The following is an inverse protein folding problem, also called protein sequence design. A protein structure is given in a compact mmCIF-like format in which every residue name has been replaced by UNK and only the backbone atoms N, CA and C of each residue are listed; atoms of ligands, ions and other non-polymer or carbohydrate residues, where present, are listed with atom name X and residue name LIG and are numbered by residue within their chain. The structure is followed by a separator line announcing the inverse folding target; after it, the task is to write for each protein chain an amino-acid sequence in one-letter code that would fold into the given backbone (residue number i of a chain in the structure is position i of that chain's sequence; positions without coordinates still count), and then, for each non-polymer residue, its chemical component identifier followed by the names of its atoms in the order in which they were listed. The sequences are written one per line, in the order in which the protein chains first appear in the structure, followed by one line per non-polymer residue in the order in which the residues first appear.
data_IF_199374643302
#
_entry.id   IF_199374643302
#
_cell.length_a   1.000
_cell.length_b   1.000
_cell.length_c   1.000
_cell.angle_alpha   90.00
_cell.angle_beta   90.00
_cell.angle_gamma   90.00
#
_symmetry.space_group_name_H-M   'P 1'
#
loop_
_entity.id
_entity.type
_entity.pdbx_description
1 polymer ?
#
# COMPACT_ATOMS: atom_id res chain seq x y z
N UNK A 1 50.60 34.32 60.50
CA UNK A 1 51.81 34.37 60.08
C UNK A 1 52.26 34.72 58.87
N UNK A 2 53.20 35.63 58.50
CA UNK A 2 54.02 36.27 57.36
C UNK A 2 53.83 35.80 56.16
N UNK A 3 53.16 36.74 55.03
CA UNK A 3 53.82 37.63 54.72
C UNK A 3 54.38 37.61 53.66
N UNK A 4 53.44 37.99 52.37
CA UNK A 4 53.91 38.63 50.95
C UNK A 4 55.69 39.21 50.60
N UNK A 5 56.23 39.67 49.81
CA UNK A 5 56.86 38.65 48.43
C UNK A 5 57.88 39.07 48.12
N UNK A 6 58.45 38.56 46.79
CA UNK A 6 60.11 38.87 46.72
C UNK A 6 60.44 37.20 46.26
N UNK A 7 60.47 36.99 45.10
CA UNK A 7 61.05 37.63 43.58
C UNK A 7 60.71 36.83 42.58
N UNK A 8 59.69 36.97 41.85
CA UNK A 8 59.37 37.76 40.77
C UNK A 8 60.96 38.00 39.58
N UNK A 9 61.10 36.42 39.75
CA UNK A 9 62.59 36.76 38.76
C UNK A 9 63.31 35.67 38.09
N UNK A 10 61.94 34.62 37.72
CA UNK A 10 62.55 32.94 37.22
C UNK A 10 61.68 32.15 36.34
N UNK A 11 60.17 33.20 36.34
CA UNK A 11 58.94 31.74 35.19
C UNK A 11 58.59 33.01 34.27
N UNK A 12 59.49 34.06 33.64
CA UNK A 12 58.77 34.65 32.48
C UNK A 12 59.22 34.11 31.63
N UNK A 13 60.03 32.91 31.12
CA UNK A 13 60.74 31.98 30.12
C UNK A 13 59.89 30.32 30.10
N UNK A 14 58.36 30.63 30.78
CA UNK A 14 57.53 29.54 29.88
C UNK A 14 56.89 29.65 29.40
N UNK A 15 56.70 30.82 28.68
CA UNK A 15 55.74 31.11 27.58
C UNK A 15 56.22 31.11 26.42
N UNK A 16 56.17 29.72 25.95
CA UNK A 16 56.30 29.81 24.46
C UNK A 16 55.47 28.74 23.97
N UNK A 17 54.62 28.77 22.43
CA UNK A 17 53.79 28.15 22.08
C UNK A 17 54.14 27.10 21.70
N UNK A 18 54.03 25.90 22.60
CA UNK A 18 54.39 24.02 21.75
C UNK A 18 53.95 24.41 20.17
N UNK A 19 55.06 24.09 19.13
CA UNK A 19 54.75 23.81 18.03
C UNK A 19 53.91 22.69 18.04
N UNK A 20 52.65 22.26 17.71
CA UNK A 20 51.85 21.36 17.46
C UNK A 20 52.60 20.64 16.76
N UNK A 21 53.02 19.41 16.90
CA UNK A 21 53.60 18.33 16.80
C UNK A 21 53.33 17.97 15.24
N UNK A 22 53.40 18.14 13.73
CA UNK A 22 52.98 17.32 12.78
C UNK A 22 53.27 16.07 12.64
N UNK A 23 52.10 15.49 12.78
CA UNK A 23 51.48 13.89 12.50
C UNK A 23 52.39 13.74 11.40
N UNK A 24 52.55 12.24 11.59
CA UNK A 24 53.29 11.72 10.55
C UNK A 24 52.76 12.21 9.16
N UNK A 25 53.43 12.56 7.63
CA UNK A 25 52.61 12.25 6.81
C UNK A 25 51.26 11.63 6.25
N UNK A 26 50.28 11.58 6.14
CA UNK A 26 49.39 11.08 5.97
C UNK A 26 49.31 10.13 4.81
N UNK A 27 49.32 8.85 5.14
CA UNK A 27 49.75 7.43 4.31
C UNK A 27 49.39 7.40 2.24
N UNK A 28 49.73 6.90 1.79
CA UNK A 28 49.46 7.16 0.59
C UNK A 28 47.83 6.88 0.10
N UNK A 29 47.11 5.73 1.30
CA UNK A 29 46.24 5.40 1.52
C UNK A 29 45.35 6.69 1.76
N UNK A 30 45.40 7.66 2.66
CA UNK A 30 44.34 8.75 3.30
C UNK A 30 44.86 9.97 2.35
N UNK A 31 45.82 10.04 1.94
CA UNK A 31 46.08 10.79 0.73
C UNK A 31 45.36 10.38 -1.29
N UNK A 32 44.93 9.62 -0.96
CA UNK A 32 43.90 9.32 -1.53
C UNK A 32 42.45 8.86 -1.81
N UNK A 33 42.15 8.97 -0.20
CA UNK A 33 40.75 9.12 0.05
C UNK A 33 40.37 10.84 0.30
N UNK A 34 41.54 11.37 0.71
CA UNK A 34 41.49 13.24 0.45
C UNK A 34 41.66 13.49 -0.68
N UNK A 35 42.32 13.06 -1.84
CA UNK A 35 42.32 13.49 -3.10
C UNK A 35 41.56 12.63 -3.97
N UNK A 36 40.55 11.90 -3.70
CA UNK A 36 39.36 11.26 -4.21
C UNK A 36 38.13 12.18 -3.84
N UNK A 37 38.50 12.87 -2.46
CA UNK A 37 37.33 13.73 -1.68
C UNK A 37 37.63 14.99 -2.71
N UNK A 38 38.79 15.47 -3.32
CA UNK A 38 38.81 16.79 -3.66
C UNK A 38 38.88 16.64 -5.08
N UNK A 39 39.10 15.41 -5.77
CA UNK A 39 38.62 14.63 -7.27
C UNK A 39 37.57 14.57 -7.63
N UNK A 40 36.63 14.96 -7.60
CA UNK A 40 35.64 15.22 -8.84
C UNK A 40 34.10 13.72 -8.48
N UNK A 41 34.48 12.71 -7.66
CA UNK A 41 33.99 11.69 -7.77
C UNK A 41 31.76 11.57 -6.97
N UNK A 42 31.86 12.75 -6.71
CA UNK A 42 30.69 13.46 -6.12
C UNK A 42 30.01 14.36 -7.45
N UNK A 43 30.91 14.80 -8.38
CA UNK A 43 30.30 15.47 -9.68
C UNK A 43 30.10 14.33 -10.87
N UNK A 44 30.50 13.12 -10.70
CA UNK A 44 30.10 12.43 -11.40
C UNK A 44 29.11 11.00 -11.34
N UNK A 45 28.37 10.91 -10.08
CA UNK A 45 27.72 9.99 -9.59
C UNK A 45 26.25 10.51 -9.32
N UNK A 46 25.99 11.65 -9.89
CA UNK A 46 25.04 12.35 -9.91
C UNK A 46 24.43 12.03 -11.45
N UNK A 47 24.75 12.67 -11.88
CA UNK A 47 24.57 12.29 -13.72
C UNK A 47 24.61 11.14 -14.15
N UNK A 48 25.75 10.46 -13.88
CA UNK A 48 25.54 8.76 -13.97
C UNK A 48 24.67 7.94 -13.59
N UNK A 49 24.20 7.94 -12.44
CA UNK A 49 22.62 7.85 -11.81
C UNK A 49 21.91 7.92 -12.63
N UNK A 50 21.49 9.31 -13.00
CA UNK A 50 20.44 9.98 -13.73
C UNK A 50 20.60 9.16 -15.23
N UNK A 51 21.46 9.10 -15.51
CA UNK A 51 21.28 8.76 -16.80
C UNK A 51 20.90 7.24 -17.17
N UNK A 52 21.33 6.48 -15.99
CA UNK A 52 21.26 5.46 -15.77
C UNK A 52 19.90 4.86 -15.53
N UNK A 53 19.07 5.38 -14.29
CA UNK A 53 17.95 5.31 -14.71
C UNK A 53 16.64 5.70 -15.76
N UNK A 54 17.34 7.10 -16.38
CA UNK A 54 16.84 6.97 -17.65
C UNK A 54 16.62 6.66 -18.53
N UNK A 55 17.77 5.40 -19.06
CA UNK A 55 18.15 4.48 -20.35
C UNK A 55 16.88 3.33 -19.68
N UNK A 56 17.04 2.92 -18.17
CA UNK A 56 16.00 2.29 -17.65
C UNK A 56 14.82 2.10 -18.21
N UNK A 57 14.02 3.57 -17.66
CA UNK A 57 13.15 4.58 -17.64
C UNK A 57 12.43 3.82 -19.28
N UNK A 58 13.04 4.78 -20.45
CA UNK A 58 13.01 4.29 -21.87
C UNK A 58 13.00 2.73 -22.16
N UNK A 59 14.04 2.37 -21.18
CA UNK A 59 13.73 0.56 -21.85
C UNK A 59 12.55 0.15 -21.57
N UNK A 60 12.22 0.55 -20.05
CA UNK A 60 10.51 -0.20 -19.87
C UNK A 60 9.77 0.22 -20.64
N UNK A 61 10.19 0.97 -21.16
CA UNK A 61 8.63 1.86 -22.05
C UNK A 61 8.44 0.71 -23.43
N UNK A 62 9.23 0.22 -24.03
CA UNK A 62 9.42 -1.14 -24.85
C UNK A 62 8.68 -2.29 -24.10
N UNK A 63 7.46 -2.62 -24.87
CA UNK A 63 6.92 -3.73 -24.77
C UNK A 63 7.35 -5.19 -24.53
N UNK A 64 8.53 -5.61 -25.49
CA UNK A 64 9.34 -6.41 -25.56
C UNK A 64 10.15 -6.41 -24.19
N UNK A 65 10.61 -5.43 -23.87
CA UNK A 65 10.87 -5.82 -22.20
C UNK A 65 10.06 -5.50 -21.17
N UNK A 66 8.86 -5.01 -21.54
CA UNK A 66 7.57 -5.84 -20.02
C UNK A 66 7.29 -7.02 -20.22
N UNK A 67 7.73 -8.01 -21.38
CA UNK A 67 7.06 -8.81 -21.39
C UNK A 67 8.16 -9.84 -21.23
N UNK A 68 9.45 -9.28 -21.63
CA UNK A 68 10.69 -9.62 -20.79
C UNK A 68 10.58 -10.13 -19.30
N UNK A 69 10.09 -9.12 -18.06
CA UNK A 69 10.08 -8.86 -16.76
C UNK A 69 8.50 -9.75 -16.60
N UNK A 70 7.59 -9.79 -17.42
CA UNK A 70 6.81 -10.52 -17.09
C UNK A 70 7.07 -11.84 -16.88
N UNK A 71 7.91 -12.54 -18.10
CA UNK A 71 8.40 -13.84 -18.33
C UNK A 71 9.06 -14.24 -16.59
N UNK A 72 10.10 -13.38 -16.26
CA UNK A 72 10.91 -13.78 -15.20
C UNK A 72 10.19 -13.86 -14.00
N UNK A 73 8.95 -12.64 -13.95
CA UNK A 73 7.97 -12.50 -12.68
C UNK A 73 7.51 -13.73 -12.37
N UNK A 74 6.43 -14.91 -13.66
CA UNK A 74 6.15 -15.51 -13.60
C UNK A 74 6.51 -17.00 -13.73
N UNK A 75 8.06 -17.07 -14.18
CA UNK A 75 8.46 -18.18 -13.52
C UNK A 75 9.19 -18.00 -11.97
N UNK A 76 9.50 -16.92 -11.41
CA UNK A 76 9.51 -17.01 -9.84
C UNK A 76 8.28 -17.55 -9.17
N UNK A 77 7.36 -16.43 -9.52
CA UNK A 77 6.05 -16.90 -8.83
C UNK A 77 5.44 -18.72 -9.40
N UNK A 78 5.79 -19.53 -10.24
CA UNK A 78 5.62 -20.68 -9.98
C UNK A 78 7.26 -21.45 -9.21
N UNK A 79 8.00 -20.78 -9.18
CA UNK A 79 9.30 -21.44 -8.68
C UNK A 79 9.34 -21.10 -7.12
N UNK A 80 8.62 -20.34 -6.60
CA UNK A 80 8.48 -20.09 -5.45
C UNK A 80 6.85 -20.36 -4.63
N UNK A 81 6.03 -21.38 -5.20
CA UNK A 81 5.25 -22.10 -5.94
C UNK A 81 4.09 -21.38 -4.83
N UNK A 82 4.05 -20.12 -5.48
CA UNK A 82 2.89 -18.72 -5.13
C UNK A 82 1.52 -19.31 -5.44
N UNK A 83 1.32 -19.56 -6.45
CA UNK A 83 0.29 -20.23 -7.42
C UNK A 83 -0.02 -21.51 -8.52
N UNK A 84 -0.87 -21.76 -8.58
CA UNK A 84 -0.93 -22.99 -9.98
C UNK A 84 0.12 -22.31 -11.30
N UNK A 85 0.81 -23.23 -12.45
CA UNK A 85 1.24 -22.25 -13.44
C UNK A 85 0.11 -21.32 -14.23
N UNK A 86 -1.29 -21.71 -14.57
CA UNK A 86 -1.54 -20.93 -15.18
C UNK A 86 -2.22 -19.99 -14.75
N UNK A 87 -2.22 -19.09 -13.15
CA UNK A 87 -2.18 -18.71 -12.26
C UNK A 87 -1.56 -17.39 -12.02
N UNK A 88 -0.08 -17.84 -11.95
CA UNK A 88 1.10 -16.98 -11.86
C UNK A 88 1.03 -16.56 -13.34
N UNK A 89 0.71 -17.25 -14.37
CA UNK A 89 0.94 -16.93 -16.28
C UNK A 89 -0.19 -15.65 -16.07
N UNK A 90 -1.11 -16.37 -16.00
CA UNK A 90 -2.69 -15.01 -16.68
C UNK A 90 -2.77 -13.79 -15.70
N UNK A 91 -2.51 -13.70 -14.24
CA UNK A 91 -2.10 -12.72 -13.52
C UNK A 91 -0.79 -11.84 -13.71
N UNK A 92 0.67 -12.29 -13.83
CA UNK A 92 1.62 -11.24 -14.52
C UNK A 92 1.36 -11.24 -16.01
N UNK A 93 0.68 -11.99 -16.61
CA UNK A 93 0.08 -11.52 -18.04
C UNK A 93 -1.11 -10.13 -18.03
N UNK A 94 -1.50 -10.05 -17.19
CA UNK A 94 -2.91 -9.24 -16.83
C UNK A 94 -1.98 -7.65 -16.45
N UNK A 95 -1.47 -8.18 -15.57
CA UNK A 95 -0.59 -6.95 -14.27
C UNK A 95 0.42 -6.21 -14.96
N UNK A 96 1.44 -6.88 -16.01
CA UNK A 96 2.72 -6.33 -15.98
C UNK A 96 2.89 -5.38 -16.26
N UNK A 97 1.93 -4.69 -17.24
CA UNK A 97 2.02 -3.35 -17.98
C UNK A 97 1.74 -2.52 -16.86
N UNK A 98 0.77 -2.19 -16.09
CA UNK A 98 0.43 -1.59 -15.24
C UNK A 98 1.51 -1.53 -13.81
N UNK A 99 2.12 -2.83 -13.73
CA UNK A 99 2.68 -2.37 -12.23
C UNK A 99 4.24 -2.53 -13.12
N UNK A 100 4.91 -2.41 -14.27
CA UNK A 100 6.05 -1.52 -14.82
C UNK A 100 5.88 -0.19 -15.16
N UNK A 101 4.88 0.02 -15.39
CA UNK A 101 4.65 1.28 -15.31
C UNK A 101 4.81 2.27 -14.30
N UNK A 102 3.66 1.84 -13.25
CA UNK A 102 3.90 2.18 -11.98
C UNK A 102 5.13 2.30 -10.99
N UNK A 103 6.20 1.46 -11.22
CA UNK A 103 7.51 1.58 -10.70
C UNK A 103 8.17 2.72 -11.91
N UNK A 104 8.13 2.22 -13.40
CA UNK A 104 9.28 2.99 -13.97
C UNK A 104 8.86 4.81 -14.00
N UNK A 105 7.47 4.76 -13.35
CA UNK A 105 6.98 6.29 -12.68
C UNK A 105 7.14 6.84 -11.58
N UNK A 106 7.56 5.67 -10.57
CA UNK A 106 7.83 5.85 -9.16
C UNK A 106 8.74 5.70 -9.13
N UNK A 107 9.00 4.16 -8.29
CA UNK A 107 10.43 4.05 -7.67
C UNK A 107 11.22 4.14 -8.65
N UNK A 108 11.73 3.25 -9.99
CA UNK A 108 12.83 3.72 -10.88
C UNK A 108 12.60 4.81 -11.73
N UNK A 109 12.27 6.53 -11.11
CA UNK A 109 12.39 7.88 -11.79
C UNK A 109 13.45 8.40 -11.39
N UNK A 110 14.17 9.07 -12.29
CA UNK A 110 15.86 9.00 -12.18
C UNK A 110 15.67 10.01 -10.78
N UNK A 111 14.87 11.27 -10.40
CA UNK A 111 15.12 11.84 -9.13
C UNK A 111 14.51 11.24 -8.00
N UNK A 112 13.72 9.99 -8.79
CA UNK A 112 13.27 9.10 -6.91
C UNK A 112 14.59 8.21 -6.65
N UNK A 113 15.01 7.34 -7.67
CA UNK A 113 15.98 6.39 -7.03
C UNK A 113 17.35 7.25 -6.85
N UNK A 114 17.76 8.15 -7.71
CA UNK A 114 19.07 9.30 -7.51
C UNK A 114 18.73 10.00 -5.99
N UNK A 115 17.77 10.53 -5.72
CA UNK A 115 17.42 10.76 -4.73
C UNK A 115 17.69 9.66 -3.14
N UNK A 116 16.84 8.62 -3.78
CA UNK A 116 16.93 7.93 -2.22
C UNK A 116 18.51 7.16 -2.54
N UNK A 117 19.36 6.85 -3.26
CA UNK A 117 20.85 6.40 -3.17
C UNK A 117 21.82 7.17 -3.12
N UNK A 118 22.05 8.50 -3.32
CA UNK A 118 22.77 9.43 -3.35
C UNK A 118 22.23 11.01 -2.76
N UNK A 119 21.37 10.76 -2.20
CA UNK A 119 20.62 11.71 -1.08
C UNK A 119 19.90 13.09 -2.11
N UNK A 120 19.57 13.72 -1.12
CA UNK A 120 18.79 14.96 -1.57
C UNK A 120 19.56 15.94 -2.30
N UNK A 121 20.96 16.11 -2.98
CA UNK A 121 21.60 16.45 -4.00
C UNK A 121 21.40 16.09 -5.00
N UNK A 122 20.91 14.78 -5.53
CA UNK A 122 20.97 14.40 -6.85
C UNK A 122 19.40 14.09 -7.25
N UNK A 123 18.49 13.97 -6.19
CA UNK A 123 17.29 13.96 -6.33
C UNK A 123 16.17 14.24 -5.18
N UNK A 124 14.94 13.46 -4.93
CA UNK A 124 14.14 13.70 -3.57
C UNK A 124 13.13 12.71 -3.75
N UNK A 125 13.38 11.85 -2.26
CA UNK A 125 12.34 10.62 -2.61
C UNK A 125 11.54 10.77 -1.73
N UNK A 126 10.25 10.60 -2.05
CA UNK A 126 8.94 10.97 -1.26
C UNK A 126 7.57 9.95 -1.43
N UNK A 127 8.47 8.33 -2.05
CA UNK A 127 7.09 7.92 -2.08
C UNK A 127 6.68 7.62 -1.14
N UNK A 128 5.42 7.04 -0.83
CA UNK A 128 4.76 7.01 0.06
C UNK A 128 4.89 8.22 1.84
N UNK A 129 5.57 9.57 1.42
CA UNK A 129 6.11 9.96 2.62
C UNK A 129 5.07 10.67 3.15
N UNK A 130 5.44 11.03 4.20
CA UNK A 130 4.20 12.19 5.30
C UNK A 130 3.93 13.11 4.40
N UNK A 131 2.43 13.01 4.69
CA UNK A 131 1.40 14.36 3.95
C UNK A 131 0.45 14.94 4.93
N UNK A 132 0.52 16.18 4.95
CA UNK A 132 -0.65 16.73 5.86
C UNK A 132 -1.71 17.44 5.08
N UNK A 133 -2.90 17.43 5.30
CA UNK A 133 -4.14 18.19 5.32
C UNK A 133 -4.55 19.06 5.99
N UNK A 134 -4.48 20.86 5.47
CA UNK A 134 -4.54 21.71 6.26
C UNK A 134 -6.24 21.79 6.24
N UNK A 135 -6.83 21.86 7.54
CA UNK A 135 -8.51 22.30 7.46
C UNK A 135 -8.30 23.96 7.90
N UNK A 136 -9.46 24.24 7.26
CA UNK A 136 -9.82 25.42 7.51
C UNK A 136 -9.72 26.19 8.76
N UNK A 137 -9.50 27.53 8.58
CA UNK A 137 -9.19 28.22 9.42
C UNK A 137 -10.60 28.60 10.68
N UNK A 138 -11.53 27.71 10.37
CA UNK A 138 -12.75 28.43 10.93
C UNK A 138 -12.78 27.47 12.10
N UNK A 139 -13.11 28.10 13.57
CA UNK A 139 -12.92 27.10 14.72
C UNK A 139 -14.01 25.85 15.03
N UNK A 140 -13.16 24.94 15.40
CA UNK A 140 -14.08 23.58 15.35
C UNK A 140 -15.69 23.88 16.48
N UNK A 141 -16.32 23.67 16.01
CA UNK A 141 -17.55 23.72 16.46
C UNK A 141 -17.71 22.86 17.84
N UNK A 142 -18.38 23.21 19.12
CA UNK A 142 -18.52 22.76 19.99
C UNK A 142 -19.11 20.95 20.25
N UNK A 143 -18.51 20.47 20.82
CA UNK A 143 -18.94 18.66 20.25
C UNK A 143 -20.12 18.62 21.07
N UNK A 144 -21.04 18.49 20.27
CA UNK A 144 -22.73 18.21 20.56
C UNK A 144 -23.04 16.57 21.02
N UNK A 145 -23.43 16.09 21.71
CA UNK A 145 -23.42 14.15 21.67
C UNK A 145 -24.54 14.42 21.23
N UNK A 146 -24.95 13.28 20.57
CA UNK A 146 -26.34 13.36 19.97
C UNK A 146 -27.45 12.82 21.34
N UNK A 147 -28.15 13.88 21.24
CA UNK A 147 -29.55 13.00 21.75
C UNK A 147 -30.32 12.37 21.83
N UNK A 148 -30.49 10.78 22.54
CA UNK A 148 -31.53 10.00 22.01
C UNK A 148 -32.90 10.98 21.36
N UNK A 149 -33.74 9.95 20.55
CA UNK A 149 -35.14 11.00 20.24
C UNK A 149 -35.73 10.20 21.29
N UNK A 150 -36.83 10.62 21.09
CA UNK A 150 -38.15 11.09 21.88
C UNK A 150 -39.05 9.89 21.51
N UNK A 151 -40.05 9.57 22.26
CA UNK A 151 -40.29 8.29 22.33
C UNK A 151 -42.00 8.92 21.35
N UNK A 152 -41.67 7.90 20.07
CA UNK A 152 -42.35 8.16 19.26
C UNK A 152 -41.88 8.73 17.73
N UNK A 153 -40.44 9.31 17.56
CA UNK A 153 -40.07 9.90 16.55
C UNK A 153 -39.72 8.79 15.48
N UNK A 154 -39.84 9.55 14.66
CA UNK A 154 -39.72 8.68 13.03
C UNK A 154 -38.07 7.61 12.83
N UNK A 155 -39.01 6.54 12.58
CA UNK A 155 -37.53 5.74 12.34
C UNK A 155 -36.88 5.75 10.84
N UNK A 156 -35.79 5.53 9.85
CA UNK A 156 -35.29 5.23 8.98
C UNK A 156 -34.99 3.76 8.71
N UNK A 157 -35.10 2.83 8.31
CA UNK A 157 -34.67 1.63 7.76
C UNK A 157 -34.41 1.76 6.53
N UNK A 158 -32.70 1.40 6.51
CA UNK A 158 -31.68 1.48 5.39
C UNK A 158 -31.05 0.12 5.05
N UNK A 159 -31.58 -0.12 3.86
CA UNK A 159 -30.64 -1.49 3.10
C UNK A 159 -29.25 -1.50 3.22
N UNK A 160 -28.45 -1.85 3.85
CA UNK A 160 -26.60 -2.42 3.21
C UNK A 160 -26.27 -3.23 2.50
N UNK A 161 -26.03 -3.79 1.33
CA UNK A 161 -25.82 -4.77 0.54
C UNK A 161 -24.10 -4.53 0.13
N UNK A 162 -23.10 -5.52 0.33
CA UNK A 162 -22.22 -5.05 0.41
C UNK A 162 -21.26 -6.34 0.02
N UNK A 163 -19.98 -6.31 -0.63
CA UNK A 163 -19.29 -7.99 -1.02
C UNK A 163 -20.19 -9.24 -1.74
N UNK A 164 -21.50 -8.86 -2.24
CA UNK A 164 -21.94 -10.02 -2.84
C UNK A 164 -20.94 -11.02 -4.23
N UNK A 165 -20.05 -10.50 -4.41
CA UNK A 165 -19.13 -11.18 -4.96
C UNK A 165 -19.52 -12.70 -6.12
N UNK A 166 -20.89 -11.60 -6.99
CA UNK A 166 -21.12 -12.90 -7.86
C UNK A 166 -19.94 -13.21 -9.02
N UNK A 167 -19.84 -14.18 -9.20
CA UNK A 167 -19.68 -15.56 -9.75
C UNK A 167 -20.05 -15.89 -11.16
N UNK A 168 -20.17 -15.46 -12.22
CA UNK A 168 -20.24 -16.22 -13.47
C UNK A 168 -20.05 -17.64 -13.85
N UNK A 169 -19.05 -17.93 -13.13
CA UNK A 169 -18.63 -19.22 -12.89
C UNK A 169 -18.91 -20.37 -12.20
N UNK A 170 -19.82 -19.97 -11.25
CA UNK A 170 -20.28 -20.83 -10.21
C UNK A 170 -20.63 -21.91 -11.11
N UNK A 171 -20.28 -23.14 -10.69
CA UNK A 171 -20.68 -24.60 -10.86
C UNK A 171 -21.21 -25.54 -9.86
N UNK A 172 -22.42 -25.82 -9.23
CA UNK A 172 -22.68 -26.21 -7.81
C UNK A 172 -22.45 -27.71 -8.69
N UNK A 173 -21.62 -28.41 -7.41
CA UNK A 173 -21.12 -30.18 -7.71
C UNK A 173 -19.46 -30.14 -8.15
N UNK A 174 -19.04 -28.48 -8.21
CA UNK A 174 -17.66 -28.65 -8.21
C UNK A 174 -16.66 -28.48 -7.12
N UNK A 175 -15.52 -28.67 -7.49
CA UNK A 175 -14.82 -28.29 -6.31
C UNK A 175 -14.41 -27.31 -5.30
N UNK A 176 -15.18 -27.14 -3.85
CA UNK A 176 -14.82 -26.00 -2.90
C UNK A 176 -13.72 -25.97 -2.45
N UNK A 177 -13.08 -27.18 -2.42
CA UNK A 177 -11.30 -27.35 -2.04
C UNK A 177 -10.95 -27.51 -3.32
N UNK A 178 -10.29 -26.37 -3.69
CA UNK A 178 -9.30 -26.55 -4.65
C UNK A 178 -7.89 -25.85 -4.56
N UNK A 179 -7.07 -26.06 -5.54
CA UNK A 179 -5.26 -25.38 -5.17
C UNK A 179 -5.51 -23.74 -5.80
N UNK A 180 -6.01 -22.95 -6.45
CA UNK A 180 -6.85 -22.04 -7.01
C UNK A 180 -6.97 -21.37 -5.81
N UNK A 181 -6.78 -19.26 -6.16
CA UNK A 181 -7.40 -18.74 -5.13
C UNK A 181 -8.55 -18.92 -5.54
N UNK A 182 -9.70 -18.88 -5.74
CA UNK A 182 -11.09 -19.23 -6.12
C UNK A 182 -11.33 -20.19 -6.52
N UNK A 183 -12.18 -21.14 -5.82
CA UNK A 183 -12.90 -22.60 -6.31
C UNK A 183 -14.19 -22.28 -6.43
N UNK A 184 -15.42 -23.69 -6.50
CA UNK A 184 -16.71 -23.69 -6.79
C UNK A 184 -16.62 -23.74 -8.66
N UNK A 185 -15.83 -23.48 -9.46
CA UNK A 185 -15.75 -23.43 -10.69
C UNK A 185 -15.72 -24.60 -11.44
N UNK A 186 -16.05 -24.86 -12.64
CA UNK A 186 -15.75 -25.71 -13.76
C UNK A 186 -16.11 -27.53 -13.53
N UNK A 187 -15.40 -28.54 -13.71
CA UNK A 187 -15.74 -30.02 -13.72
C UNK A 187 -16.36 -30.28 -12.58
N UNK A 188 -17.61 -30.85 -12.32
CA UNK A 188 -18.07 -31.67 -11.26
C UNK A 188 -17.15 -32.61 -10.27
N UNK A 189 -16.91 -32.52 -9.10
CA UNK A 189 -15.97 -33.29 -8.36
C UNK A 189 -16.71 -34.44 -7.41
N UNK A 190 -16.72 -35.63 -7.72
CA UNK A 190 -16.82 -37.05 -7.34
C UNK A 190 -16.22 -37.14 -6.00
N UNK A 191 -16.71 -36.78 -5.16
CA UNK A 191 -16.71 -37.00 -4.01
C UNK A 191 -17.33 -35.58 -2.71
N UNK A 192 -16.49 -36.05 -1.37
CA UNK A 192 -16.66 -34.98 -0.21
C UNK A 192 -16.20 -33.50 -0.46
N UNK A 193 -16.89 -32.47 -0.39
CA UNK A 193 -16.29 -31.20 -0.69
C UNK A 193 -16.70 -30.86 -2.12
N UNK A 194 -17.98 -31.63 -2.45
CA UNK A 194 -18.35 -30.74 -3.88
C UNK A 194 -19.44 -29.42 -3.40
N UNK A 195 -19.22 -28.51 -4.16
CA UNK A 195 -20.00 -27.37 -4.22
C UNK A 195 -21.52 -27.16 -4.25
N UNK A 196 -21.71 -26.58 -3.18
CA UNK A 196 -22.98 -26.46 -2.97
C UNK A 196 -24.02 -26.05 -4.16
N UNK A 197 -25.56 -25.78 -4.31
CA UNK A 197 -26.24 -24.90 -5.08
C UNK A 197 -25.93 -23.98 -4.15
N UNK A 198 -26.60 -23.09 -3.07
CA UNK A 198 -26.95 -21.71 -3.11
C UNK A 198 -25.41 -21.15 -2.13
N UNK A 199 -24.25 -21.78 -2.96
CA UNK A 199 -22.85 -21.09 -2.06
C UNK A 199 -22.28 -22.81 -1.05
N UNK A 200 -21.02 -22.34 -1.04
CA UNK A 200 -20.05 -23.22 -0.38
C UNK A 200 -19.12 -22.53 0.87
N UNK A 201 -19.20 -22.91 2.10
CA UNK A 201 -17.86 -22.64 2.72
C UNK A 201 -16.68 -23.22 2.30
N UNK A 202 -15.82 -21.94 1.86
CA UNK A 202 -14.59 -22.23 1.08
C UNK A 202 -14.46 -21.08 0.43
N UNK A 203 -13.19 -20.85 -0.31
CA UNK A 203 -13.03 -20.12 -1.36
C UNK A 203 -13.58 -19.78 -2.55
N UNK A 204 -14.76 -19.34 -2.01
CA UNK A 204 -15.93 -19.78 -3.32
C UNK A 204 -16.65 -18.65 -3.02
N UNK A 205 -17.37 -17.74 -4.48
CA UNK A 205 -17.76 -16.63 -4.31
C UNK A 205 -19.20 -16.94 -4.32
N UNK A 206 -19.98 -16.25 -5.00
CA UNK A 206 -21.84 -16.58 -5.05
C UNK A 206 -22.29 -16.86 -6.39
N UNK A 207 -22.69 -17.28 -6.35
CA UNK A 207 -24.07 -17.87 -8.00
C UNK A 207 -25.03 -17.04 -7.91
N UNK A 208 -25.48 -16.43 -8.71
CA UNK A 208 -26.42 -15.16 -9.31
C UNK A 208 -27.86 -15.99 -8.42
N UNK A 209 -28.17 -17.03 -8.67
CA UNK A 209 -29.59 -17.38 -8.07
C UNK A 209 -29.47 -16.94 -6.08
N UNK A 210 -28.00 -17.08 -5.62
CA UNK A 210 -28.47 -16.53 -4.24
C UNK A 210 -28.93 -15.47 -4.27
N UNK A 211 -27.72 -14.08 -5.18
CA UNK A 211 -28.36 -13.29 -5.09
C UNK A 211 -29.57 -12.65 -5.24
N UNK A 212 -30.08 -13.08 -6.36
CA UNK A 212 -31.68 -13.31 -6.67
C UNK A 212 -32.81 -13.71 -5.30
N UNK A 213 -32.31 -14.72 -4.77
CA UNK A 213 -33.08 -15.20 -3.78
C UNK A 213 -32.96 -13.99 -2.74
N UNK A 214 -31.75 -13.82 -2.42
CA UNK A 214 -31.35 -12.40 -1.28
C UNK A 214 -32.36 -11.37 -1.59
N UNK A 215 -32.42 -10.99 -3.02
CA UNK A 215 -33.05 -9.56 -3.51
C UNK A 215 -34.73 -10.06 -3.54
N UNK A 216 -35.24 -11.60 -3.62
CA UNK A 216 -36.63 -11.95 -3.59
C UNK A 216 -37.12 -11.68 -2.03
N UNK A 217 -36.31 -11.84 -1.02
CA UNK A 217 -36.94 -11.85 0.26
C UNK A 217 -36.78 -10.28 1.28
N UNK A 218 -36.48 -9.32 0.17
CA UNK A 218 -36.31 -8.06 0.71
C UNK A 218 -37.94 -7.53 1.40
N UNK A 219 -38.97 -7.65 0.25
CA UNK A 219 -39.98 -7.37 0.45
C UNK A 219 -40.75 -7.84 2.38
N UNK A 220 -40.36 -9.53 2.50
CA UNK A 220 -40.50 -9.91 3.88
C UNK A 220 -39.27 -9.28 4.97
N UNK A 221 -38.36 -9.09 4.55
CA UNK A 221 -37.48 -8.23 5.59
C UNK A 221 -38.35 -7.14 6.33
N UNK A 222 -39.22 -6.67 5.68
CA UNK A 222 -39.69 -5.20 5.95
C UNK A 222 -41.12 -5.35 7.06
N UNK A 223 -41.87 -6.78 6.58
CA UNK A 223 -43.24 -6.97 6.91
C UNK A 223 -43.05 -7.82 8.91
N UNK A 224 -42.00 -8.00 9.45
CA UNK A 224 -41.60 -8.89 10.59
C UNK A 224 -41.39 -8.15 11.96
N UNK A 225 -41.72 -6.62 12.07
CA UNK A 225 -40.91 -5.91 12.99
C UNK A 225 -42.52 -5.71 13.57
N UNK A 226 -43.69 -5.85 13.78
CA UNK A 226 -45.04 -5.50 14.09
C UNK A 226 -45.07 -6.30 15.38
N UNK A 227 -44.50 -5.45 16.16
CA UNK A 227 -45.32 -5.58 17.54
C UNK A 227 -46.26 -4.45 18.10
N UNK A 228 -46.62 -3.89 17.46
CA UNK A 228 -47.76 -2.55 16.97
C UNK A 228 -48.87 -2.88 16.88
N UNK A 229 -49.91 -2.63 17.45
CA UNK A 229 -50.77 -2.75 17.48
C UNK A 229 -51.43 -0.95 18.00
N UNK A 230 -51.93 -0.65 16.73
CA UNK A 230 -52.20 0.54 16.65
C UNK A 230 -52.24 1.24 14.80
N UNK A 231 -53.38 1.45 14.90
CA UNK A 231 -53.77 2.44 13.89
C UNK A 231 -53.74 1.30 12.23
N UNK A 232 -54.39 1.52 11.47
CA UNK A 232 -54.31 1.48 10.19
C UNK A 232 -55.13 2.77 9.60
N UNK A 233 -54.27 3.68 9.22
CA UNK A 233 -53.94 5.14 8.44
C UNK A 233 -53.32 5.27 7.75
N UNK A 234 -53.50 5.48 6.14
CA UNK A 234 -52.81 4.91 4.93
C UNK A 234 -51.41 5.85 5.18
N UNK A 235 -50.52 5.32 4.44
CA UNK A 235 -49.08 5.39 4.37
C UNK A 235 -48.14 4.95 4.81
N UNK A 236 -47.85 3.61 4.74
CA UNK A 236 -47.22 2.76 5.55
C UNK A 236 -45.87 2.68 4.27
N UNK A 237 -44.75 3.32 3.97
CA UNK A 237 -43.90 3.34 3.93
C UNK A 237 -42.85 2.05 4.13
N UNK A 238 -43.37 0.91 4.32
CA UNK A 238 -42.71 -0.39 4.31
C UNK A 238 -42.00 -0.68 3.54
N UNK A 239 -40.88 0.25 2.92
CA UNK A 239 -40.11 0.23 1.92
C UNK A 239 -38.81 0.87 2.40
N UNK A 240 -37.72 0.23 1.90
CA UNK A 240 -36.37 0.82 2.85
C UNK A 240 -36.27 2.27 1.55
N UNK A 241 -36.12 3.17 2.76
CA UNK A 241 -35.56 4.75 2.85
C UNK A 241 -34.29 5.04 1.68
N UNK A 242 -33.32 4.27 1.77
CA UNK A 242 -32.90 4.27 0.81
C UNK A 242 -32.08 2.30 0.91
N UNK A 243 -30.75 2.48 -0.21
CA UNK A 243 -30.17 0.89 -0.44
C UNK A 243 -29.09 1.87 -1.03
N UNK A 244 -27.55 1.17 0.19
CA UNK A 244 -26.50 1.21 -0.31
C UNK A 244 -25.78 -0.27 -0.68
N UNK A 245 -24.83 0.02 -2.06
CA UNK A 245 -24.33 -0.93 -2.66
C UNK A 245 -22.47 -0.80 -2.78
N UNK A 246 -21.58 -1.30 -2.05
CA UNK A 246 -20.36 -0.96 -2.15
C UNK A 246 -19.59 -2.51 -2.79
#
# INVERSE_FOLDING_TARGET
SWSLPLVLGALALLALPVPARAGPPAGPGEQLVAAAARWGWRNVSCPACRVLFGALDLALQLEPNVVRVGRVASRLCQDMRLARPPVCRQAVQLFQHDVVAAWARSVLRPPEACGLLLGPRCGHWDILGAWNLSLPAAPKPPVQPPVPPPPGAPTARILFLTDLHWDRQYVPGSAAACPDPLCCRGAPHDGPGAAGFWGSYGKCDLPLHTIDALLAQLPNATSDSTGDSASNTGNSTKAFAAAYWT
#
